data_IF_993800997251
#
_entry.id   IF_993800997251
#
_cell.length_a   1.000
_cell.length_b   1.000
_cell.length_c   1.000
_cell.angle_alpha   90.00
_cell.angle_beta   90.00
_cell.angle_gamma   90.00
#
_symmetry.space_group_name_H-M   'P 1'
#
loop_
_entity.id
_entity.type
_entity.pdbx_description
1 polymer ?
#
# COMPACT_ATOMS: atom_id res chain seq x y z
N UNK A 1 10.90 -26.25 10.85
CA UNK A 1 9.64 -24.96 10.39
C UNK A 1 10.86 -24.15 10.18
N UNK A 2 10.38 -23.64 9.04
CA UNK A 2 11.17 -22.16 8.16
C UNK A 2 10.43 -21.47 8.68
N UNK A 3 10.88 -19.91 9.24
CA UNK A 3 10.17 -18.72 9.28
C UNK A 3 10.24 -17.79 7.92
N UNK A 4 9.47 -17.20 7.83
CA UNK A 4 9.32 -16.47 6.75
C UNK A 4 9.29 -15.04 7.43
N UNK A 5 9.88 -14.16 7.54
CA UNK A 5 9.61 -12.55 7.55
C UNK A 5 9.44 -11.38 6.25
N UNK A 6 8.38 -11.07 6.36
CA UNK A 6 7.66 -9.98 5.46
C UNK A 6 7.72 -8.58 6.01
N UNK A 7 8.76 -7.52 5.71
CA UNK A 7 8.32 -6.32 5.88
C UNK A 7 7.58 -5.48 5.13
N UNK A 8 6.15 -5.07 5.64
CA UNK A 8 5.38 -4.41 5.19
C UNK A 8 5.44 -2.68 5.00
N UNK A 9 6.20 -2.09 4.16
CA UNK A 9 6.87 -0.81 4.18
C UNK A 9 5.29 0.24 3.11
N UNK A 10 4.87 1.29 4.33
CA UNK A 10 4.23 2.08 3.19
C UNK A 10 4.76 3.19 2.40
N UNK A 11 4.03 3.38 1.11
CA UNK A 11 5.21 4.24 0.55
C UNK A 11 5.38 5.52 0.82
N UNK A 12 6.50 6.54 0.68
CA UNK A 12 6.37 8.25 1.30
C UNK A 12 5.27 8.74 0.75
N UNK A 13 5.38 9.72 1.40
CA UNK A 13 4.16 10.35 1.12
C UNK A 13 4.31 11.27 -0.38
N UNK A 14 3.08 11.63 -0.81
CA UNK A 14 2.88 12.56 -2.23
C UNK A 14 2.08 13.59 -1.81
N UNK A 15 1.91 14.61 -2.97
CA UNK A 15 1.33 15.79 -2.32
C UNK A 15 -0.15 15.98 -1.88
N UNK A 16 -0.49 15.02 -2.93
CA UNK A 16 -1.93 14.19 -1.82
C UNK A 16 -2.72 14.27 -0.63
N UNK A 17 -1.52 13.21 -0.18
CA UNK A 17 -1.02 12.72 1.18
C UNK A 17 -1.18 13.95 2.07
N UNK A 18 -0.67 15.39 1.79
CA UNK A 18 -0.06 16.47 2.90
C UNK A 18 -1.27 17.06 2.44
N UNK A 19 -2.83 17.26 1.37
CA UNK A 19 -3.74 17.65 1.29
C UNK A 19 -4.81 16.98 2.19
N UNK A 20 -4.66 15.62 2.51
CA UNK A 20 -5.58 14.78 2.90
C UNK A 20 -6.54 13.94 2.25
N UNK A 21 -6.06 13.73 0.81
CA UNK A 21 -6.95 13.48 -0.46
C UNK A 21 -7.15 11.90 -0.40
N UNK A 22 -8.09 11.45 -0.52
CA UNK A 22 -8.10 9.96 -1.22
C UNK A 22 -7.50 9.88 -2.51
N UNK A 23 -6.76 8.90 -1.90
CA UNK A 23 -5.66 8.80 -3.50
C UNK A 23 -5.51 7.13 -3.61
N UNK A 24 -6.02 6.48 -4.31
CA UNK A 24 -6.46 4.91 -4.66
C UNK A 24 -5.08 4.84 -6.14
N UNK A 25 -5.91 3.32 -6.57
CA UNK A 25 -5.43 3.27 -7.92
C UNK A 25 -5.62 3.85 -9.47
N UNK A 26 -6.40 4.74 -9.32
CA UNK A 26 -6.90 5.50 -10.16
C UNK A 26 -5.89 6.83 -10.29
N UNK A 27 -5.59 7.03 -9.28
CA UNK A 27 -4.45 8.52 -9.42
C UNK A 27 -3.08 7.84 -9.17
N UNK A 28 -2.35 8.00 -9.81
CA UNK A 28 -0.53 7.73 -10.35
C UNK A 28 0.19 8.34 -9.81
N UNK A 29 0.47 9.07 -8.42
CA UNK A 29 1.12 10.34 -8.15
C UNK A 29 2.73 9.81 -7.99
N UNK A 30 3.56 10.72 -8.38
CA UNK A 30 4.79 10.54 -7.86
C UNK A 30 4.86 10.88 -6.28
N UNK A 31 5.97 10.36 -5.38
CA UNK A 31 6.31 11.18 -4.41
C UNK A 31 6.39 12.86 -4.22
N UNK A 32 5.86 13.42 -3.32
CA UNK A 32 6.35 14.59 -3.02
C UNK A 32 8.00 15.10 -2.71
N UNK A 33 8.07 16.14 -3.39
CA UNK A 33 9.81 16.46 -3.13
C UNK A 33 10.18 16.60 -1.62
N UNK A 34 9.07 17.09 -0.76
CA UNK A 34 9.20 17.09 0.63
C UNK A 34 9.15 15.68 1.05
N UNK A 35 7.96 14.52 0.46
CA UNK A 35 8.29 13.45 1.29
C UNK A 35 9.35 12.54 0.90
N UNK A 36 9.88 12.95 -0.57
CA UNK A 36 11.10 12.37 -0.83
C UNK A 36 12.19 12.58 0.13
N UNK A 37 12.49 13.90 0.43
CA UNK A 37 13.53 14.49 1.59
C UNK A 37 13.32 13.60 3.01
N UNK A 38 12.25 13.72 3.07
CA UNK A 38 12.17 13.13 4.66
C UNK A 38 12.27 11.21 4.71
N UNK A 39 12.04 10.72 3.60
CA UNK A 39 11.99 9.36 3.52
C UNK A 39 13.22 8.89 3.23
N UNK A 40 14.36 10.02 2.67
CA UNK A 40 15.90 9.85 2.72
C UNK A 40 16.68 10.05 4.54
N UNK A 41 15.65 10.94 4.93
CA UNK A 41 16.51 11.14 6.38
C UNK A 41 16.46 10.28 7.36
N UNK A 42 15.06 9.63 7.15
CA UNK A 42 14.55 8.26 7.92
C UNK A 42 15.38 7.22 7.39
N UNK A 43 15.96 7.10 6.22
CA UNK A 43 16.78 6.10 5.74
C UNK A 43 17.91 5.62 6.25
N UNK A 44 18.39 7.19 6.54
CA UNK A 44 19.86 7.56 7.21
C UNK A 44 19.85 7.58 8.87
N UNK A 45 18.67 7.67 9.12
CA UNK A 45 18.19 7.34 10.89
C UNK A 45 17.88 6.36 11.30
N UNK A 46 17.24 5.28 10.22
CA UNK A 46 16.39 3.99 10.89
C UNK A 46 17.41 2.74 9.69
N UNK A 47 17.69 1.81 10.64
CA UNK A 47 18.52 0.57 10.03
C UNK A 47 17.23 -0.40 9.23
N UNK A 48 17.34 -0.53 7.99
CA UNK A 48 15.76 -0.97 7.13
C UNK A 48 16.27 -2.39 7.44
N UNK A 49 15.95 -3.23 7.21
CA UNK A 49 15.91 -4.64 7.42
C UNK A 49 16.86 -5.25 6.05
N UNK A 50 17.65 -5.81 6.22
CA UNK A 50 18.45 -6.70 5.21
C UNK A 50 17.21 -7.32 4.50
N UNK A 51 17.47 -7.42 3.04
CA UNK A 51 16.20 -8.39 2.09
C UNK A 51 17.09 -9.13 1.09
N UNK A 52 16.45 -10.33 0.81
CA UNK A 52 16.84 -11.35 -0.24
C UNK A 52 15.78 -10.61 -1.32
N UNK A 53 14.86 -10.08 -1.54
CA UNK A 53 14.21 -9.40 -2.14
C UNK A 53 12.87 -8.71 -1.93
N UNK A 54 12.78 -7.45 -3.10
CA UNK A 54 12.30 -6.54 -2.73
C UNK A 54 10.54 -6.86 -4.08
N UNK A 55 9.40 -7.02 -2.92
CA UNK A 55 7.94 -6.73 -3.60
C UNK A 55 7.63 -5.40 -3.61
N UNK A 56 6.62 -4.98 -4.99
CA UNK A 56 6.27 -3.49 -4.92
C UNK A 56 4.57 -3.60 -5.36
N UNK A 57 4.02 -2.57 -5.00
CA UNK A 57 2.76 -2.37 -5.58
C UNK A 57 3.61 -1.76 -6.94
N UNK A 58 2.83 -1.97 -8.43
CA UNK A 58 3.30 -1.04 -9.47
C UNK A 58 3.65 0.18 -9.40
N UNK A 59 2.67 1.05 -8.70
CA UNK A 59 2.54 2.72 -8.38
C UNK A 59 3.59 3.12 -8.08
N UNK A 60 3.60 4.54 -9.01
CA UNK A 60 4.92 4.94 -9.01
C UNK A 60 5.66 5.90 -7.77
N UNK A 61 4.73 6.23 -6.54
CA UNK A 61 4.84 6.13 -5.37
C UNK A 61 5.69 4.77 -4.32
N UNK A 62 5.00 3.99 -5.01
CA UNK A 62 5.56 2.36 -4.53
C UNK A 62 7.08 2.75 -4.73
N UNK A 63 7.23 2.55 -6.42
CA UNK A 63 8.71 2.31 -7.02
C UNK A 63 9.82 2.86 -6.50
N UNK A 64 9.14 4.13 -6.23
CA UNK A 64 10.00 5.59 -5.97
C UNK A 64 10.65 5.06 -4.34
N UNK A 65 9.58 4.75 -3.92
CA UNK A 65 10.29 4.44 -2.17
C UNK A 65 10.88 3.64 -2.35
N UNK A 66 10.86 2.28 -3.26
CA UNK A 66 11.93 1.43 -3.20
C UNK A 66 13.07 1.90 -3.91
N UNK A 67 13.40 2.05 -4.56
CA UNK A 67 14.14 2.64 -5.00
C UNK A 67 15.71 3.59 -4.46
N UNK A 68 14.66 3.86 -3.22
CA UNK A 68 15.40 5.35 -2.07
C UNK A 68 15.65 4.21 -1.07
N UNK A 69 15.22 3.61 -0.82
CA UNK A 69 15.13 2.45 0.45
C UNK A 69 16.33 1.62 0.51
N UNK A 70 15.72 0.60 -1.10
CA UNK A 70 16.75 -0.58 -1.85
C UNK A 70 17.15 0.01 -3.02
N UNK A 71 18.01 0.47 -3.11
CA UNK A 71 18.46 1.22 -4.78
C UNK A 71 18.93 0.17 -5.47
N UNK A 72 19.49 -1.31 -4.38
CA UNK A 72 20.40 -2.12 -5.20
C UNK A 72 19.12 -3.47 -6.16
N UNK A 73 18.29 -3.84 -5.80
CA UNK A 73 16.61 -3.96 -5.49
C UNK A 73 16.07 -3.52 -6.89
N UNK A 74 15.92 -4.09 -7.90
CA UNK A 74 14.66 -4.51 -9.01
C UNK A 74 13.63 -4.98 -8.28
N UNK A 75 12.40 -3.85 -7.96
CA UNK A 75 11.02 -4.65 -7.34
C UNK A 75 10.15 -5.59 -8.25
N UNK A 76 9.77 -7.19 -7.57
CA UNK A 76 9.00 -7.60 -8.17
C UNK A 76 7.53 -7.04 -8.03
N UNK A 77 6.93 -6.31 -9.29
CA UNK A 77 5.50 -5.85 -8.64
C UNK A 77 4.57 -6.69 -9.32
N UNK A 78 3.16 -6.22 -8.55
CA UNK A 78 1.93 -7.09 -8.40
C UNK A 78 0.79 -6.31 -8.46
N UNK A 79 0.40 -6.02 -9.23
CA UNK A 79 -0.94 -5.61 -9.70
C UNK A 79 -1.93 -5.84 -8.79
N UNK A 80 -1.69 -6.91 -7.79
CA UNK A 80 -2.78 -7.13 -6.92
C UNK A 80 -2.47 -5.91 -5.91
N UNK A 81 -1.70 -5.52 -5.48
CA UNK A 81 -1.22 -4.78 -4.21
C UNK A 81 -1.09 -3.14 -4.61
N UNK A 82 -2.03 -3.06 -5.45
CA UNK A 82 -2.82 -1.34 -5.78
C UNK A 82 -3.26 -1.32 -4.78
N UNK A 83 -4.00 0.26 -4.44
CA UNK A 83 -4.32 0.89 -3.33
C UNK A 83 -5.76 0.44 -3.85
N UNK A 84 -7.00 0.84 -2.77
CA UNK A 84 -8.31 0.86 -3.13
C UNK A 84 -8.90 1.99 -4.12
N UNK A 85 -9.68 1.38 -4.89
CA UNK A 85 -10.10 2.08 -5.88
C UNK A 85 -11.84 2.95 -5.28
N UNK A 86 -11.18 4.58 -4.95
CA UNK A 86 -11.89 5.12 -4.66
C UNK A 86 -13.09 5.70 -5.36
N UNK A 87 -13.60 5.48 -6.51
CA UNK A 87 -13.93 5.95 -7.38
C UNK A 87 -14.29 7.45 -7.44
N UNK A 88 -15.88 8.02 -7.21
CA UNK A 88 -15.83 9.17 -7.11
C UNK A 88 -15.56 10.02 -6.30
N UNK A 89 -14.95 9.31 -5.17
CA UNK A 89 -14.10 10.17 -3.92
C UNK A 89 -12.83 9.87 -4.47
N UNK A 90 -12.03 9.49 -5.16
CA UNK A 90 -10.71 9.62 -5.82
C UNK A 90 -10.03 11.52 -5.54
N UNK A 91 -9.31 11.59 -5.33
CA UNK A 91 -8.57 12.50 -5.62
C UNK A 91 -9.28 14.16 -4.54
N UNK A 92 -10.34 13.65 -3.56
CA UNK A 92 -11.20 14.66 -3.14
C UNK A 92 -10.36 14.58 -1.10
N UNK A 93 -10.81 15.35 -0.52
CA UNK A 93 -10.61 15.62 0.85
C UNK A 93 -12.17 14.96 1.54
N UNK A 94 -11.81 14.48 3.10
CA UNK A 94 -12.99 14.02 3.57
C UNK A 94 -14.06 15.69 3.65
N UNK A 95 -13.51 17.03 3.58
CA UNK A 95 -14.33 18.04 3.74
C UNK A 95 -15.35 18.19 2.20
N UNK A 96 -14.52 18.01 1.34
CA UNK A 96 -15.34 18.26 0.03
C UNK A 96 -16.52 17.49 0.13
N UNK A 97 -15.75 16.18 0.49
CA UNK A 97 -17.37 15.02 0.20
C UNK A 97 -17.79 14.64 1.59
N UNK A 98 -17.81 15.97 2.63
CA UNK A 98 -19.41 15.94 3.66
C UNK A 98 -20.40 15.81 3.13
N UNK A 99 -20.70 16.95 2.40
CA UNK A 99 -22.32 16.81 1.52
C UNK A 99 -22.62 15.71 0.81
N UNK A 100 -21.51 14.46 0.56
CA UNK A 100 -21.86 13.87 -0.39
C UNK A 100 -22.95 13.19 0.23
N UNK A 101 -24.01 12.25 0.11
CA UNK A 101 -25.08 11.45 0.58
C UNK A 101 -24.30 9.87 0.81
N UNK A 102 -23.33 9.58 -0.37
CA UNK A 102 -22.95 8.03 -0.24
C UNK A 102 -21.30 8.07 0.99
N UNK A 103 -21.29 9.34 1.45
CA UNK A 103 -19.70 9.32 2.10
C UNK A 103 -19.84 9.21 3.66
N UNK A 104 -20.80 9.47 4.19
CA UNK A 104 -21.08 8.92 5.92
C UNK A 104 -21.37 7.70 5.82
N UNK A 105 -22.46 7.23 4.51
CA UNK A 105 -22.42 5.51 4.63
C UNK A 105 -21.40 4.68 4.46
N UNK A 106 -20.46 4.76 3.33
CA UNK A 106 -19.70 4.61 3.05
C UNK A 106 -18.18 4.45 4.26
N UNK A 107 -17.91 5.34 4.79
CA UNK A 107 -16.96 5.60 6.47
C UNK A 107 -17.50 5.11 7.25
N UNK A 108 -18.95 4.74 7.48
CA UNK A 108 -19.64 3.77 8.57
C UNK A 108 -19.73 2.41 8.42
N UNK A 109 -19.48 1.79 7.11
CA UNK A 109 -19.35 0.68 6.42
C UNK A 109 -21.28 0.27 6.20
N UNK A 110 -21.65 1.24 5.90
CA UNK A 110 -22.90 0.97 5.69
C UNK A 110 -23.45 0.82 4.04
N UNK A 111 -22.54 1.38 3.08
CA UNK A 111 -22.16 0.82 2.29
C UNK A 111 -20.70 0.15 2.00
N UNK A 112 -20.52 -0.81 1.08
CA UNK A 112 -19.32 -1.76 0.80
C UNK A 112 -18.61 -0.93 -0.35
N UNK A 113 -18.71 -0.08 -1.10
CA UNK A 113 -17.95 0.52 -2.05
C UNK A 113 -18.30 1.91 -2.43
N UNK A 114 -17.70 2.80 -2.40
CA UNK A 114 -17.96 3.95 -2.65
C UNK A 114 -18.57 4.12 -4.12
N UNK A 115 -19.14 5.41 -4.52
CA UNK A 115 -20.01 5.40 -6.36
C UNK A 115 -19.01 4.88 -7.29
N UNK A 116 -18.97 3.88 -7.90
CA UNK A 116 -18.28 3.79 -9.25
C UNK A 116 -16.48 3.21 -9.02
N UNK A 117 -16.29 2.78 -7.25
CA UNK A 117 -15.33 2.36 -6.96
C UNK A 117 -15.16 1.08 -6.47
N UNK A 118 -14.54 0.19 -5.86
CA UNK A 118 -14.54 -0.88 -5.81
C UNK A 118 -14.99 -1.13 -4.54
N UNK A 119 -15.53 -2.45 -4.47
CA UNK A 119 -15.93 -3.22 -3.24
C UNK A 119 -15.19 -3.83 -1.83
N UNK A 120 -15.20 -3.84 -0.90
CA UNK A 120 -14.56 -3.67 0.51
C UNK A 120 -13.71 -5.51 0.50
N UNK A 121 -14.87 -6.05 0.29
CA UNK A 121 -14.73 -7.61 -0.19
C UNK A 121 -13.68 -7.76 -0.78
N UNK A 122 -13.95 -7.59 -2.10
CA UNK A 122 -12.90 -7.63 -3.33
C UNK A 122 -11.62 -7.46 -2.52
N UNK A 123 -11.95 -6.04 -2.66
CA UNK A 123 -10.28 -5.01 -2.15
C UNK A 123 -9.57 -6.25 -1.29
N UNK A 124 -10.14 -6.45 -0.36
CA UNK A 124 -9.32 -7.48 0.88
C UNK A 124 -9.09 -8.78 -0.15
N UNK A 125 -9.67 -9.15 -0.85
CA UNK A 125 -9.78 -10.72 -1.35
C UNK A 125 -8.65 -10.36 -2.53
N UNK A 126 -8.58 -9.54 -3.21
CA UNK A 126 -7.46 -8.50 -4.24
C UNK A 126 -6.39 -8.63 -3.38
N UNK A 127 -5.86 -8.07 -2.11
CA UNK A 127 -4.44 -8.06 -1.66
C UNK A 127 -4.15 -9.41 -0.95
N UNK A 128 -5.40 -9.99 -0.49
CA UNK A 128 -4.83 -11.52 0.37
C UNK A 128 -3.99 -12.36 -0.59
N UNK A 129 -4.73 -12.78 -1.94
CA UNK A 129 -4.41 -13.03 -3.26
C UNK A 129 -3.04 -12.76 -3.67
N UNK A 130 -2.95 -11.15 -3.49
CA UNK A 130 -1.95 -10.64 -3.98
C UNK A 130 -0.61 -11.27 -2.99
N UNK A 131 -0.73 -11.07 -1.86
CA UNK A 131 0.17 -11.61 -0.83
C UNK A 131 0.12 -12.84 -0.62
N UNK A 132 -0.43 -13.74 -0.58
CA UNK A 132 -0.52 -15.24 -0.97
C UNK A 132 0.59 -15.92 -1.95
N UNK A 133 0.45 -15.36 -3.40
CA UNK A 133 1.72 -15.44 -4.05
C UNK A 133 2.97 -14.89 -3.74
N UNK A 134 3.39 -13.57 -2.96
CA UNK A 134 4.52 -13.18 -2.75
C UNK A 134 5.06 -14.58 -1.42
N UNK A 135 4.29 -14.78 -0.72
CA UNK A 135 4.58 -15.88 0.37
C UNK A 135 5.02 -17.03 -0.53
N UNK A 136 4.18 -17.56 -1.40
CA UNK A 136 4.52 -18.84 -2.55
C UNK A 136 6.26 -18.51 -3.18
N UNK A 137 5.89 -17.39 -3.90
CA UNK A 137 7.05 -17.58 -4.35
C UNK A 137 8.23 -17.26 -3.35
N UNK A 138 8.51 -16.48 -1.98
CA UNK A 138 9.59 -16.76 -1.20
C UNK A 138 9.65 -18.37 -0.90
N UNK A 139 8.57 -18.95 -0.93
CA UNK A 139 8.85 -20.17 -0.58
C UNK A 139 9.28 -20.92 -1.65
N UNK A 140 8.86 -20.44 -2.48
CA UNK A 140 9.62 -21.62 -4.02
C UNK A 140 10.91 -20.79 -4.18
N UNK A 141 11.58 -20.08 -4.10
CA UNK A 141 12.81 -19.49 -4.19
C UNK A 141 13.59 -19.62 -3.18
N UNK A 142 13.33 -20.43 -2.14
CA UNK A 142 13.91 -20.46 -0.90
C UNK A 142 14.20 -19.32 0.05
N UNK A 143 13.99 -18.20 -0.27
CA UNK A 143 13.43 -16.88 0.47
C UNK A 143 13.07 -16.93 2.08
N UNK A 144 13.84 -16.32 2.92
CA UNK A 144 13.37 -15.99 4.09
C UNK A 144 12.85 -14.95 4.87
N UNK A 145 13.86 -13.31 4.18
CA UNK A 145 13.25 -12.24 4.42
C UNK A 145 13.08 -11.59 3.07
N UNK A 146 12.00 -10.90 3.07
CA UNK A 146 11.56 -9.67 1.98
C UNK A 146 11.08 -8.60 2.64
N UNK A 147 10.96 -7.78 1.68
CA UNK A 147 10.49 -6.89 1.81
C UNK A 147 8.84 -6.10 0.92
N UNK A 148 7.81 -5.65 0.98
CA UNK A 148 6.88 -5.28 0.18
C UNK A 148 6.65 -3.87 0.55
N UNK A 149 6.32 -3.15 -0.46
CA UNK A 149 6.25 -1.41 -0.96
C UNK A 149 4.91 -1.29 -1.11
N UNK A 150 4.43 -1.04 -0.60
CA UNK A 150 2.73 -1.15 -0.69
C UNK A 150 1.96 0.17 0.07
N UNK A 151 0.55 0.40 0.38
CA UNK A 151 -0.20 1.33 0.04
C UNK A 151 -0.84 0.99 2.16
N UNK A 152 -1.25 2.58 2.67
CA UNK A 152 -1.80 2.78 3.93
C UNK A 152 -2.83 1.69 4.43
N UNK A 153 -3.80 1.84 3.25
CA UNK A 153 -5.19 0.83 3.59
C UNK A 153 -4.87 -0.58 2.95
N UNK A 154 -4.12 -1.16 2.48
CA UNK A 154 -4.03 -2.00 1.95
C UNK A 154 -3.32 -2.96 3.20
N UNK A 155 -2.25 -2.34 3.71
CA UNK A 155 -1.69 -2.78 4.99
C UNK A 155 -2.26 -3.12 5.71
N UNK A 156 -3.26 -1.94 5.98
CA UNK A 156 -4.26 -2.12 7.69
C UNK A 156 -5.48 -2.92 6.74
N UNK A 157 -5.80 -3.59 5.84
CA UNK A 157 -6.71 -4.59 5.78
C UNK A 157 -6.26 -5.64 5.52
N UNK A 158 -4.71 -6.07 5.15
CA UNK A 158 -4.01 -7.28 5.32
C UNK A 158 -4.18 -7.64 6.75
N UNK A 159 -3.69 -7.02 7.75
CA UNK A 159 -3.15 -6.68 9.13
C UNK A 159 -4.50 -7.51 9.76
N UNK A 160 -5.82 -6.86 9.03
CA UNK A 160 -6.63 -6.64 9.63
C UNK A 160 -7.15 -8.20 9.46
N UNK A 161 -7.13 -9.06 8.54
CA UNK A 161 -7.51 -10.27 8.43
C UNK A 161 -6.71 -11.69 8.51
N UNK A 162 -4.89 -10.98 8.63
CA UNK A 162 -4.25 -11.84 8.99
C UNK A 162 -3.56 -11.50 10.34
N UNK A 163 -3.38 -10.98 10.80
CA UNK A 163 -2.88 -10.38 12.26
C UNK A 163 -3.67 -11.68 13.27
N UNK A 164 -2.75 -12.43 13.45
CA UNK A 164 -3.24 -13.21 14.86
C UNK A 164 -3.15 -12.40 16.16
N UNK A 165 -4.02 -12.20 17.35
CA UNK A 165 -3.28 -11.12 18.52
C UNK A 165 -2.63 -12.66 19.47
N UNK A 166 -1.45 -12.16 19.92
CA UNK A 166 -0.67 -12.53 20.51
C UNK A 166 -1.50 -12.22 22.23
#
# INVERSE_FOLDING_TARGET
>A
MRTLKIHLIRHGATDANYDGRYIGCKTDLPLAPEGLNELRLLKDDIDYPEIERLYSSPMLRCRQTGAVLYPDFEPFTAEALKEYDFGSFENKTAAELESNPNFIPWTSGRLSAPPGGEDNSEFIKRICVGFNKIVLDMIESGLTESAVIMHGGAIMMLLGVSAVPR
#
